data_IF_145541643933
#
_entry.id   IF_145541643933
#
_cell.length_a   1.000
_cell.length_b   1.000
_cell.length_c   1.000
_cell.angle_alpha   90.00
_cell.angle_beta   90.00
_cell.angle_gamma   90.00
#
_symmetry.space_group_name_H-M   'P 1'
#
loop_
_entity.id
_entity.type
_entity.pdbx_description
1 polymer ?
#
# COMPACT_ATOMS: atom_id res chain seq x y z
N UNK A 1 16.46 -9.45 3.25
CA UNK A 1 15.50 -9.86 4.03
C UNK A 1 14.83 -9.74 5.38
N UNK A 2 15.76 -9.67 6.52
CA UNK A 2 14.92 -9.06 7.95
C UNK A 2 13.92 -8.34 7.90
N UNK A 3 14.16 -7.08 7.08
CA UNK A 3 12.94 -5.59 7.08
C UNK A 3 12.03 -6.51 6.04
N UNK A 4 12.34 -7.05 5.31
CA UNK A 4 10.65 -7.08 4.67
C UNK A 4 10.27 -8.51 5.69
N UNK A 5 10.66 -8.98 6.05
CA UNK A 5 10.38 -10.37 6.81
C UNK A 5 9.45 -9.67 8.25
N UNK A 6 10.35 -8.58 8.69
CA UNK A 6 9.66 -7.35 9.88
C UNK A 6 8.32 -6.95 9.66
N UNK A 7 7.76 -6.86 8.42
CA UNK A 7 6.67 -5.65 7.72
C UNK A 7 5.40 -6.69 7.45
N UNK A 8 5.87 -8.11 6.71
CA UNK A 8 4.95 -9.47 6.33
C UNK A 8 3.67 -9.36 7.38
N UNK A 9 2.65 -8.97 6.29
CA UNK A 9 1.11 -9.33 7.70
C UNK A 9 1.15 -7.88 8.01
N UNK A 10 1.84 -6.78 8.40
CA UNK A 10 1.24 -5.29 8.50
C UNK A 10 1.10 -4.60 7.58
N UNK A 11 0.09 -3.33 8.21
CA UNK A 11 -0.18 -2.48 7.27
C UNK A 11 1.11 -1.50 6.50
N UNK A 12 0.71 -1.22 5.40
CA UNK A 12 1.65 -0.89 4.71
C UNK A 12 0.39 0.31 3.69
N UNK A 13 1.07 1.80 4.29
CA UNK A 13 1.02 2.52 2.87
C UNK A 13 1.64 2.99 1.69
N UNK A 14 0.93 2.72 0.32
CA UNK A 14 1.16 2.84 -0.84
C UNK A 14 0.79 4.02 -1.38
N UNK A 15 2.18 5.05 -1.51
CA UNK A 15 1.36 6.52 -2.42
C UNK A 15 2.27 5.99 -4.01
N UNK A 16 1.04 6.38 -4.85
CA UNK A 16 1.68 5.99 -6.81
C UNK A 16 1.69 7.54 -7.05
N UNK A 17 2.28 7.54 -8.48
CA UNK A 17 2.64 8.51 -9.16
C UNK A 17 1.13 9.93 -9.68
N UNK A 18 0.00 9.31 -9.51
CA UNK A 18 -0.64 9.79 -9.56
C UNK A 18 -1.42 10.37 -8.62
N UNK A 19 -0.69 10.01 -7.33
CA UNK A 19 -1.30 10.89 -6.01
C UNK A 19 -2.24 9.92 -4.86
N UNK A 20 -2.64 9.07 -5.40
CA UNK A 20 -3.42 8.19 -4.94
C UNK A 20 -2.89 7.28 -3.85
N UNK A 21 -3.06 7.19 -2.62
CA UNK A 21 -2.72 6.56 -1.64
C UNK A 21 -3.74 5.14 -1.14
N UNK A 22 -2.75 4.05 -1.10
CA UNK A 22 -3.63 2.98 -0.95
C UNK A 22 -3.21 2.42 0.80
N UNK A 23 -3.71 2.06 1.56
CA UNK A 23 -3.62 1.21 2.72
C UNK A 23 -4.08 -0.11 2.75
N UNK A 24 -3.21 -0.89 3.25
CA UNK A 24 -3.46 -2.58 2.75
C UNK A 24 -2.43 -2.79 3.91
N UNK A 25 -2.45 -4.40 3.83
CA UNK A 25 -1.74 -5.32 4.27
C UNK A 25 -0.87 -5.90 3.78
N UNK A 26 0.70 -5.76 3.79
CA UNK A 26 1.70 -6.22 2.87
C UNK A 26 1.52 -7.88 2.92
N UNK A 27 1.70 -8.71 2.09
CA UNK A 27 1.33 -9.99 1.55
C UNK A 27 2.81 -10.48 0.91
N UNK A 28 3.59 -10.01 -0.19
CA UNK A 28 4.71 -10.55 -0.53
C UNK A 28 4.88 -9.03 -1.95
N UNK A 29 6.16 -9.44 -2.03
CA UNK A 29 6.87 -8.54 -2.85
C UNK A 29 7.59 -9.28 -3.66
N UNK A 30 7.86 -9.58 -4.97
CA UNK A 30 9.13 -10.27 -5.98
C UNK A 30 10.08 -9.35 -5.80
N UNK A 31 11.04 -9.59 -7.05
CA UNK A 31 12.51 -9.48 -7.33
C UNK A 31 12.37 -8.46 -7.70
N UNK A 32 11.58 -7.35 -8.46
CA UNK A 32 11.11 -6.59 -9.12
C UNK A 32 10.38 -5.13 -8.16
N UNK A 33 10.64 -5.40 -6.99
CA UNK A 33 9.79 -5.00 -5.82
C UNK A 33 8.35 -4.85 -6.45
N UNK A 34 7.74 -5.51 -6.79
CA UNK A 34 6.20 -5.12 -7.05
C UNK A 34 5.87 -5.46 -5.82
N UNK A 35 5.02 -5.00 -4.89
CA UNK A 35 4.36 -5.25 -3.80
C UNK A 35 2.58 -5.64 -4.27
N UNK A 36 2.35 -6.58 -3.61
CA UNK A 36 0.91 -6.87 -2.83
C UNK A 36 0.45 -6.77 -2.10
N UNK A 37 -0.66 -6.32 -1.76
CA UNK A 37 -1.50 -6.05 -0.27
C UNK A 37 -2.49 -6.91 -0.23
N UNK A 38 -3.18 -7.02 0.57
CA UNK A 38 -4.22 -7.47 0.71
C UNK A 38 -5.21 -6.64 1.11
N UNK A 39 -6.80 -6.59 1.55
CA UNK A 39 -7.40 -5.90 2.28
C UNK A 39 -7.60 -4.38 2.27
N UNK A 40 -6.71 -3.84 0.85
CA UNK A 40 -6.96 -2.57 0.91
C UNK A 40 -7.76 -1.63 0.41
N UNK A 41 -7.76 0.04 0.98
CA UNK A 41 -8.32 0.71 0.94
C UNK A 41 -7.95 1.83 -0.03
N UNK A 42 -8.58 2.47 -0.83
CA UNK A 42 -8.11 3.38 -1.65
C UNK A 42 -8.12 4.70 -0.84
N UNK A 43 -7.52 6.05 -1.35
CA UNK A 43 -7.96 6.96 -0.80
C UNK A 43 -7.64 8.34 -1.93
N UNK A 44 -8.24 9.43 -1.60
CA UNK A 44 -8.19 10.52 -3.41
C UNK A 44 -6.88 10.74 -2.57
N UNK A 45 -6.25 11.92 -3.44
CA UNK A 45 -4.82 12.85 -2.91
C UNK A 45 -4.82 13.62 -2.12
N UNK A 46 -4.00 13.62 -1.05
CA UNK A 46 -4.15 14.77 -0.34
C UNK A 46 -4.99 14.19 1.21
N UNK A 47 -5.08 12.78 1.35
CA UNK A 47 -5.37 12.19 2.27
C UNK A 47 -3.84 12.44 3.45
N UNK A 48 -4.39 13.37 4.41
CA UNK A 48 -3.43 13.07 5.47
C UNK A 48 -3.74 12.46 6.75
N UNK A 49 -5.08 12.60 7.07
CA UNK A 49 -5.51 11.48 8.47
C UNK A 49 -4.38 10.02 8.15
N UNK A 50 -4.40 9.64 9.77
CA UNK A 50 -3.85 8.48 9.78
C UNK A 50 -4.94 7.70 10.16
N UNK A 51 -6.33 7.98 10.56
CA UNK A 51 -7.45 7.92 11.02
C UNK A 51 -8.01 6.92 9.62
N UNK A 52 -7.05 4.84 9.94
CA UNK A 52 -7.74 4.36 8.85
C UNK A 52 -8.99 4.21 9.10
N UNK A 53 -10.25 4.24 8.09
CA UNK A 53 -10.86 3.45 7.58
C UNK A 53 -12.37 4.73 7.15
N UNK A 54 -12.26 5.55 8.09
CA UNK A 54 -13.22 7.25 7.94
C UNK A 54 -13.46 7.54 6.19
N UNK A 55 -13.49 7.25 4.99
CA UNK A 55 -13.63 7.86 3.79
C UNK A 55 -13.11 6.37 2.67
N UNK A 56 -12.03 5.68 3.56
CA UNK A 56 -11.32 4.41 1.92
C UNK A 56 -11.89 4.10 1.16
N UNK A 57 -12.21 3.99 0.16
CA UNK A 57 -12.98 2.76 -0.70
C UNK A 57 -12.25 1.59 -1.25
N UNK A 58 -12.79 0.43 -0.08
CA UNK A 58 -12.80 -0.94 -0.30
C UNK A 58 -12.38 -1.21 -1.53
N UNK A 59 -11.07 -2.01 -1.76
CA UNK A 59 -10.72 -2.63 -3.11
C UNK A 59 -9.97 -4.00 -2.88
N UNK A 60 -10.32 -4.81 -2.26
CA UNK A 60 -9.58 -5.97 -1.61
C UNK A 60 -8.22 -6.41 -1.99
N UNK A 61 -8.01 -6.92 -2.71
CA UNK A 61 -6.13 -7.24 -3.18
C UNK A 61 -5.77 -6.63 -4.39
N UNK A 62 -4.85 -5.89 -4.57
CA UNK A 62 -3.93 -5.48 -5.26
C UNK A 62 -2.67 -5.58 -5.44
N UNK A 63 -2.10 -5.49 -6.87
CA UNK A 63 -0.15 -5.38 -7.08
C UNK A 63 -0.13 -4.11 -7.51
N UNK A 64 0.44 -3.40 -6.97
CA UNK A 64 1.43 -2.35 -7.36
C UNK A 64 2.60 -2.53 -7.97
N UNK A 65 2.96 -2.47 -9.62
CA UNK A 65 4.01 -2.15 -10.28
C UNK A 65 5.20 -1.21 -9.47
N UNK A 66 6.21 -1.66 -8.98
CA UNK A 66 7.62 -0.70 -8.41
C UNK A 66 7.51 0.61 -8.57
N UNK A 67 7.55 0.73 -10.43
CA UNK A 67 7.96 1.93 -11.32
C UNK A 67 6.61 2.86 -11.04
N UNK A 68 5.49 2.85 -9.95
CA UNK A 68 4.25 3.56 -9.71
C UNK A 68 4.41 3.84 -8.71
N UNK A 69 5.24 3.00 -7.67
CA UNK A 69 5.51 3.30 -5.93
C UNK A 69 6.05 4.96 -6.45
N UNK A 70 5.88 5.58 -5.63
CA UNK A 70 6.38 6.88 -4.83
C UNK A 70 6.93 6.87 -3.49
N UNK A 71 6.23 6.13 -2.71
CA UNK A 71 6.22 5.99 -1.63
C UNK A 71 5.80 4.59 -0.97
N UNK A 72 6.17 4.32 0.21
CA UNK A 72 5.89 2.53 0.75
C UNK A 72 6.40 3.39 1.92
N UNK A 73 5.47 3.26 3.46
CA UNK A 73 5.85 3.64 4.77
C UNK A 73 4.61 2.88 5.38
#
# INVERSE_FOLDING_TARGET
VARLRAILGKELRITIKDGRIFIGTFACTDRDLNIVLTSVYEFPVGYQNDHLVEGGRFVGMLMFPWRHVVKAE
#
